data_IF_614773791874
#
_entry.id   IF_614773791874
#
_cell.length_a   1.000
_cell.length_b   1.000
_cell.length_c   1.000
_cell.angle_alpha   90.00
_cell.angle_beta   90.00
_cell.angle_gamma   90.00
#
_symmetry.space_group_name_H-M   'P 1'
#
loop_
_entity.id
_entity.type
_entity.pdbx_description
1 polymer ?
#
# COMPACT_ATOMS: atom_id res chain seq x y z
N UNK A 1 12.33 4.35 5.26
CA UNK A 1 12.31 4.57 3.69
C UNK A 1 10.93 5.28 3.29
N UNK A 2 11.10 5.82 2.45
CA UNK A 2 9.77 6.43 1.67
C UNK A 2 9.48 6.58 0.34
N UNK A 3 8.78 6.16 -0.75
CA UNK A 3 8.57 5.56 -1.90
C UNK A 3 7.71 7.21 -2.45
N UNK A 4 8.11 7.59 -3.84
CA UNK A 4 7.58 8.72 -4.28
C UNK A 4 7.11 8.27 -5.22
N UNK A 5 5.50 8.16 -5.35
CA UNK A 5 4.52 7.93 -6.48
C UNK A 5 4.45 9.09 -8.22
N UNK A 6 4.71 8.36 -8.72
CA UNK A 6 5.21 9.32 -9.84
C UNK A 6 3.85 10.17 -10.27
N UNK A 7 2.41 9.93 -10.04
CA UNK A 7 1.37 10.64 -10.13
C UNK A 7 0.77 11.33 -9.25
N UNK A 8 1.48 11.73 -8.24
CA UNK A 8 0.78 12.32 -6.92
C UNK A 8 1.70 13.13 -6.31
N UNK A 9 3.65 12.32 -6.39
CA UNK A 9 4.11 12.93 -5.28
C UNK A 9 3.94 13.01 -3.93
N UNK A 10 3.28 12.08 -3.35
CA UNK A 10 2.21 12.33 -2.26
C UNK A 10 3.51 11.56 -1.02
N UNK A 11 4.45 10.56 -1.25
CA UNK A 11 5.40 10.11 -0.32
C UNK A 11 6.54 11.52 -0.21
N UNK A 12 6.95 12.19 -1.12
CA UNK A 12 8.03 13.31 -1.35
C UNK A 12 7.41 14.68 -0.49
N UNK A 13 6.13 14.76 -0.70
CA UNK A 13 5.43 16.13 -0.24
C UNK A 13 4.68 15.79 0.71
N UNK A 14 4.48 14.57 1.26
CA UNK A 14 3.49 14.51 2.54
C UNK A 14 4.44 13.73 3.42
N UNK A 15 4.35 12.45 3.15
CA UNK A 15 5.56 11.09 4.56
C UNK A 15 6.65 11.93 4.45
N UNK A 16 6.78 12.46 3.62
CA UNK A 16 8.80 12.44 3.68
C UNK A 16 8.92 13.57 4.83
N UNK A 17 8.01 14.97 4.35
CA UNK A 17 7.64 15.98 5.35
C UNK A 17 7.93 15.90 6.98
N UNK A 18 6.37 15.08 7.02
CA UNK A 18 6.03 14.25 8.08
C UNK A 18 7.31 13.82 8.95
N UNK A 19 7.98 12.28 8.59
CA UNK A 19 9.27 12.17 8.39
C UNK A 19 10.34 13.18 9.36
N UNK A 20 10.66 13.92 8.78
CA UNK A 20 11.44 15.33 8.80
C UNK A 20 11.25 15.88 10.11
N UNK A 21 9.83 15.78 10.09
CA UNK A 21 9.26 17.32 11.16
C UNK A 21 9.08 16.21 12.59
N UNK A 22 8.85 15.29 12.67
CA UNK A 22 9.06 14.27 13.45
C UNK A 22 10.42 13.71 13.77
N UNK A 23 11.02 13.89 13.49
CA UNK A 23 12.73 13.66 13.63
C UNK A 23 12.93 12.22 13.80
N UNK A 24 12.10 11.28 13.06
CA UNK A 24 12.40 9.85 12.50
C UNK A 24 13.71 9.88 12.01
N UNK A 25 15.02 8.48 13.02
CA UNK A 25 16.18 8.31 12.59
C UNK A 25 16.38 7.92 11.30
N UNK A 26 17.37 8.16 10.43
CA UNK A 26 17.87 7.90 9.48
C UNK A 26 16.66 8.05 8.19
N UNK A 27 16.04 9.15 7.80
CA UNK A 27 15.19 9.00 7.15
C UNK A 27 15.58 8.55 5.18
N UNK A 28 14.88 8.15 4.28
CA UNK A 28 15.49 8.00 3.29
C UNK A 28 14.24 7.81 2.08
N UNK A 29 14.80 8.16 1.20
CA UNK A 29 13.54 8.84 0.24
C UNK A 29 13.81 8.16 -1.11
N UNK A 30 13.27 7.36 -1.71
CA UNK A 30 13.46 6.60 -3.00
C UNK A 30 12.49 6.58 -4.19
N UNK A 31 13.23 6.66 -5.07
CA UNK A 31 11.63 5.87 -5.81
C UNK A 31 11.25 4.88 -6.17
N UNK A 32 10.17 4.59 -6.58
CA UNK A 32 9.26 3.69 -6.30
C UNK A 32 10.34 2.04 -7.29
N UNK A 33 10.45 2.78 -8.62
CA UNK A 33 11.54 1.54 -9.05
C UNK A 33 12.89 0.88 -8.95
N UNK A 34 12.67 1.80 -7.58
CA UNK A 34 14.32 1.43 -6.91
C UNK A 34 14.31 0.54 -5.99
N UNK A 35 13.08 0.26 -5.49
CA UNK A 35 12.74 -0.67 -4.39
C UNK A 35 13.44 -2.39 -4.42
N UNK A 36 13.37 -2.70 -5.19
CA UNK A 36 13.68 -4.15 -5.59
C UNK A 36 15.50 -4.24 -5.83
N UNK A 37 15.62 -3.12 -5.72
CA UNK A 37 17.28 -3.30 -5.99
C UNK A 37 17.66 -2.28 -4.65
N UNK A 38 17.62 -1.60 -3.72
CA UNK A 38 17.46 -1.14 -2.78
C UNK A 38 17.25 -2.58 -1.71
N UNK A 39 15.92 -3.52 -1.46
CA UNK A 39 15.73 -4.96 -0.62
C UNK A 39 16.82 -5.40 -1.16
N UNK A 40 17.25 -5.89 -1.69
CA UNK A 40 18.91 -6.84 -2.59
C UNK A 40 19.78 -6.43 -1.74
N UNK A 41 20.33 -4.93 -1.68
CA UNK A 41 21.28 -4.81 -1.15
C UNK A 41 21.24 -3.98 0.24
N UNK A 42 20.52 -3.68 0.69
CA UNK A 42 20.51 -3.02 2.12
C UNK A 42 19.31 -3.38 3.03
N UNK A 43 18.93 -4.06 3.11
CA UNK A 43 17.80 -4.80 4.29
C UNK A 43 18.18 -6.55 4.29
N UNK A 44 17.66 -6.41 5.70
CA UNK A 44 17.82 -8.03 6.50
C UNK A 44 16.29 -8.31 6.34
N UNK A 45 15.71 -9.36 5.86
CA UNK A 45 14.61 -9.22 5.99
C UNK A 45 13.79 -9.53 7.66
N UNK A 46 14.34 -10.38 8.36
CA UNK A 46 14.04 -10.16 9.71
C UNK A 46 14.28 -9.09 10.44
N UNK A 47 14.45 -7.62 9.73
CA UNK A 47 14.57 -6.44 10.70
C UNK A 47 13.58 -5.29 9.51
N UNK A 48 13.22 -5.99 8.79
CA UNK A 48 12.72 -4.82 7.91
C UNK A 48 11.19 -4.95 8.27
N UNK A 49 9.87 -4.27 7.46
CA UNK A 49 8.62 -4.25 7.61
C UNK A 49 8.54 -2.94 6.61
N UNK A 50 7.31 -3.55 5.79
CA UNK A 50 6.90 -2.43 4.67
C UNK A 50 5.29 -2.18 5.51
N UNK A 51 5.05 -0.91 5.39
CA UNK A 51 3.82 -0.82 6.39
C UNK A 51 3.11 0.53 4.89
N UNK A 52 2.08 0.13 4.84
CA UNK A 52 1.47 1.41 3.71
C UNK A 52 -0.16 1.32 4.40
N UNK A 53 -0.77 2.60 3.62
CA UNK A 53 -2.12 2.87 4.21
C UNK A 53 -3.30 2.11 3.24
N UNK A 54 -4.45 2.20 3.61
CA UNK A 54 -5.62 1.84 2.70
C UNK A 54 -6.77 2.95 2.91
N UNK A 55 -7.19 2.88 1.50
CA UNK A 55 -8.51 3.45 1.14
C UNK A 55 -9.37 2.18 1.43
N UNK A 56 -9.45 0.90 1.59
CA UNK A 56 -10.43 0.24 1.52
C UNK A 56 -10.04 -1.19 2.12
N UNK A 57 -10.41 -1.82 2.52
CA UNK A 57 -9.91 -3.05 3.20
C UNK A 57 -11.71 -4.12 3.17
N UNK A 58 -11.63 -5.00 1.87
CA UNK A 58 -12.63 -5.92 1.74
C UNK A 58 -12.75 -7.38 3.00
N UNK A 59 -13.80 -7.97 2.95
CA UNK A 59 -13.90 -8.56 4.18
C UNK A 59 -12.68 -10.01 4.02
N UNK A 60 -11.83 -10.57 2.74
CA UNK A 60 -11.22 -11.12 2.21
C UNK A 60 -9.90 -10.57 3.07
N UNK A 61 -10.11 -9.19 3.15
CA UNK A 61 -8.75 -8.67 3.21
C UNK A 61 -7.74 -8.08 2.26
N UNK A 62 -8.23 -8.17 1.05
CA UNK A 62 -7.94 -7.74 -0.24
C UNK A 62 -8.11 -6.40 0.22
N UNK A 63 -7.16 -5.09 -0.44
CA UNK A 63 -7.09 -3.86 0.11
C UNK A 63 -6.46 -2.90 -1.24
N UNK A 64 -7.11 -2.41 -1.17
CA UNK A 64 -7.45 -1.20 -2.11
C UNK A 64 -6.53 -0.16 -1.45
N UNK A 65 -5.45 0.83 -2.19
CA UNK A 65 -4.37 1.63 -1.64
C UNK A 65 -4.14 2.48 -3.33
N UNK A 66 -3.46 3.81 -2.69
CA UNK A 66 -2.80 4.30 -3.67
C UNK A 66 -1.58 3.55 -4.87
N UNK A 67 -1.61 3.61 -6.24
CA UNK A 67 -1.34 3.11 -6.84
C UNK A 67 0.11 2.85 -6.93
N UNK A 68 0.78 1.42 -7.08
CA UNK A 68 2.14 1.09 -6.92
C UNK A 68 2.37 0.31 -4.96
N UNK A 69 0.67 -0.04 -4.47
CA UNK A 69 0.90 -0.99 -3.77
C UNK A 69 1.04 -2.28 -3.69
N UNK A 70 0.50 -2.34 -4.46
CA UNK A 70 0.34 -3.96 -5.30
C UNK A 70 1.79 -4.33 -5.64
N UNK A 71 2.76 -3.28 -6.35
CA UNK A 71 4.07 -3.47 -6.80
C UNK A 71 5.07 -3.54 -5.26
N UNK A 72 5.03 -3.04 -4.38
CA UNK A 72 5.50 -3.08 -3.58
C UNK A 72 5.38 -4.31 -2.53
N UNK A 73 3.94 -4.79 -2.47
CA UNK A 73 3.75 -5.99 -1.70
C UNK A 73 3.94 -7.00 -2.16
N UNK A 74 4.05 -7.20 -3.64
CA UNK A 74 5.09 -8.35 -4.71
C UNK A 74 6.36 -8.32 -4.47
N UNK A 75 6.86 -7.13 -4.32
CA UNK A 75 8.43 -7.39 -4.41
C UNK A 75 8.71 -7.65 -2.85
N UNK A 76 7.96 -7.03 -1.58
CA UNK A 76 8.09 -7.12 -0.01
C UNK A 76 8.16 -8.84 0.01
N UNK A 77 7.49 -9.33 -0.58
CA UNK A 77 6.77 -11.21 -0.58
C UNK A 77 8.20 -12.19 -1.24
N UNK A 78 8.37 -11.31 -2.35
CA UNK A 78 9.93 -12.18 -2.80
C UNK A 78 11.28 -11.95 -2.17
N UNK A 79 11.59 -10.60 -1.35
CA UNK A 79 12.37 -10.99 -0.71
C UNK A 79 11.95 -11.18 1.13
N UNK A 80 11.11 -12.07 1.15
CA UNK A 80 10.44 -12.29 2.47
C UNK A 80 10.61 -10.83 4.05
N UNK A 81 10.18 -9.74 2.77
CA UNK A 81 10.14 -9.02 4.03
C UNK A 81 8.10 -8.82 4.35
N UNK A 82 8.08 -8.72 5.59
CA UNK A 82 6.70 -8.58 5.74
C UNK A 82 6.17 -7.61 5.86
N UNK A 83 4.76 -7.47 4.86
CA UNK A 83 3.95 -6.12 4.74
C UNK A 83 2.70 -6.10 5.21
N UNK A 84 2.76 -5.15 5.99
CA UNK A 84 1.18 -4.83 6.50
C UNK A 84 0.75 -3.29 6.28
N UNK A 85 -0.56 -3.14 6.68
CA UNK A 85 -1.47 -2.53 5.98
C UNK A 85 -1.92 -1.96 7.35
N UNK A 86 -1.87 -0.51 7.48
CA UNK A 86 -2.15 0.49 8.62
C UNK A 86 -3.34 1.40 8.37
N UNK A 87 -4.37 1.17 8.88
CA UNK A 87 -5.74 1.84 8.12
C UNK A 87 -6.80 1.94 9.90
N UNK A 88 -7.50 2.95 10.12
CA UNK A 88 -8.50 3.60 10.55
C UNK A 88 -9.71 2.09 10.70
N UNK A 89 -9.93 1.56 11.91
CA UNK A 89 -11.04 0.83 11.76
C UNK A 89 -12.34 1.18 10.58
N UNK A 90 -12.81 2.43 10.77
CA UNK A 90 -13.84 2.35 9.42
C UNK A 90 -13.34 1.93 7.99
N UNK A 91 -12.24 1.59 7.73
CA UNK A 91 -11.55 1.23 6.36
C UNK A 91 -11.78 0.50 6.15
N UNK A 92 -12.53 -0.74 7.03
CA UNK A 92 -12.81 -2.08 6.89
C UNK A 92 -13.94 -2.09 6.26
N UNK A 93 -14.41 -2.14 4.92
CA UNK A 93 -15.94 -2.85 4.26
C UNK A 93 -16.12 -4.01 4.38
N UNK A 94 -16.65 -5.28 4.86
CA UNK A 94 -17.62 -6.10 4.88
C UNK A 94 -18.54 -6.23 3.94
N UNK A 95 -18.98 -5.28 3.61
CA UNK A 95 -20.02 -5.01 2.89
C UNK A 95 -19.35 -5.77 1.42
N UNK A 96 -18.30 -5.68 0.68
CA UNK A 96 -17.25 -6.24 0.05
C UNK A 96 -16.78 -7.44 0.33
N UNK A 97 -17.02 -8.59 -0.58
CA UNK A 97 -16.51 -10.08 -0.61
C UNK A 97 -15.23 -10.10 -0.64
N UNK A 98 -15.01 -9.54 -2.02
CA UNK A 98 -13.35 -8.93 -2.36
C UNK A 98 -13.15 -8.05 -3.07
N UNK A 99 -11.08 -7.88 -3.21
CA UNK A 99 -11.09 -6.40 -4.00
C UNK A 99 -11.34 -6.29 -5.40
N UNK A 100 -12.40 -7.61 -6.17
CA UNK A 100 -12.37 -7.39 -7.62
C UNK A 100 -13.78 -7.06 -7.84
N UNK A 101 -14.54 -6.50 -6.36
CA UNK A 101 -15.83 -5.45 -6.32
C UNK A 101 -15.43 -3.99 -6.16
N UNK A 102 -14.09 -3.67 -6.29
CA UNK A 102 -13.87 -2.44 -5.45
C UNK A 102 -14.05 -1.65 -7.15
N UNK A 103 -14.90 -0.25 -7.56
CA UNK A 103 -13.99 0.08 -8.50
C UNK A 103 -12.98 1.03 -8.56
N UNK A 104 -12.03 0.85 -9.57
CA UNK A 104 -10.75 1.60 -9.47
C UNK A 104 -11.15 3.03 -10.07
N UNK A 105 -10.90 3.93 -9.77
CA UNK A 105 -11.10 5.19 -10.25
C UNK A 105 -9.74 5.79 -11.52
N UNK A 106 -9.95 5.96 -12.73
CA UNK A 106 -9.06 6.41 -13.19
C UNK A 106 -9.08 7.97 -13.47
N UNK A 107 -8.02 8.04 -13.10
CA UNK A 107 -7.68 9.42 -12.82
C UNK A 107 -7.62 10.10 -14.85
N UNK A 108 -7.36 11.08 -15.12
CA UNK A 108 -6.75 12.12 -16.23
C UNK A 108 -5.88 12.10 -16.41
N UNK A 109 -5.48 11.69 -17.86
CA UNK A 109 -3.94 11.71 -18.50
C UNK A 109 -2.94 12.49 -18.30
N UNK A 110 -3.68 13.83 -18.32
CA UNK A 110 -2.85 15.00 -18.12
C UNK A 110 -1.97 14.84 -16.69
N UNK A 111 -2.66 14.17 -15.79
CA UNK A 111 -1.27 14.35 -14.48
C UNK A 111 -0.55 13.53 -14.98
N UNK A 112 -0.27 12.62 -15.83
CA UNK A 112 1.13 11.65 -15.98
C UNK A 112 1.34 11.92 -17.12
N UNK A 113 0.91 12.35 -17.59
CA UNK A 113 1.65 13.10 -19.20
C UNK A 113 2.52 14.40 -18.79
N UNK A 114 1.92 15.16 -17.76
CA UNK A 114 2.55 15.99 -17.71
C UNK A 114 3.69 16.04 -16.32
N UNK A 115 4.11 14.91 -15.85
CA UNK A 115 5.01 14.66 -14.73
C UNK A 115 5.79 13.85 -15.34
N UNK A 116 5.77 13.11 -16.42
CA UNK A 116 6.52 12.43 -17.38
C UNK A 116 7.37 12.98 -18.65
N UNK A 117 6.84 14.15 -18.39
CA UNK A 117 7.45 14.76 -19.89
C UNK A 117 6.95 14.46 -20.86
N UNK A 118 5.81 14.02 -21.13
CA UNK A 118 5.70 12.96 -22.39
C UNK A 118 4.63 13.80 -23.66
N UNK A 119 4.83 13.38 -24.62
CA UNK A 119 3.87 13.84 -25.55
C UNK A 119 2.60 13.84 -25.51
N UNK A 120 2.14 14.86 -25.87
CA UNK A 120 0.84 15.54 -25.36
C UNK A 120 -0.60 14.14 -25.89
N UNK A 121 0.05 13.74 -27.32
CA UNK A 121 -0.82 12.90 -27.97
C UNK A 121 -0.24 11.15 -27.29
N UNK A 122 0.20 10.71 -26.40
CA UNK A 122 0.76 9.22 -26.17
C UNK A 122 -0.82 9.04 -24.95
N UNK A 123 -0.93 7.59 -25.76
CA UNK A 123 -1.96 7.10 -25.07
C UNK A 123 -1.50 7.27 -23.72
N UNK A 124 -2.10 7.06 -22.55
CA UNK A 124 -2.40 6.94 -21.41
C UNK A 124 -3.01 6.76 -20.33
N UNK A 125 -2.56 5.14 -19.42
CA UNK A 125 -3.46 4.41 -18.66
C UNK A 125 -3.15 4.95 -16.97
N UNK A 126 -3.96 5.48 -16.48
CA UNK A 126 -3.78 6.27 -14.83
C UNK A 126 -4.89 5.77 -13.97
N UNK A 127 -4.81 4.82 -13.36
CA UNK A 127 -5.64 4.04 -12.28
C UNK A 127 -4.83 4.79 -10.81
N UNK A 128 -5.92 5.32 -10.21
CA UNK A 128 -5.52 6.12 -8.69
C UNK A 128 -4.62 4.95 -7.75
N UNK A 129 -5.52 4.11 -8.07
CA UNK A 129 -5.23 3.05 -6.79
C UNK A 129 -5.21 1.85 -7.46
N UNK A 130 -4.56 0.29 -6.96
CA UNK A 130 -4.63 -0.78 -6.99
C UNK A 130 -4.76 -1.38 -6.07
N UNK A 131 -5.56 -2.89 -6.51
CA UNK A 131 -6.12 -3.83 -5.19
C UNK A 131 -4.76 -4.69 -5.15
N UNK A 132 -3.98 -4.70 -3.69
CA UNK A 132 -3.13 -5.88 -2.97
C UNK A 132 -4.08 -6.87 -2.90
N UNK A 133 -3.95 -7.67 -3.12
CA UNK A 133 -4.37 -9.51 -2.55
C UNK A 133 -3.89 -10.06 -1.14
N UNK A 134 -4.75 -10.38 -0.23
CA UNK A 134 -4.55 -10.24 0.62
C UNK A 134 -3.55 -11.67 1.32
N UNK A 135 -3.63 -12.62 0.52
CA UNK A 135 -1.93 -13.40 0.32
C UNK A 135 -0.79 -12.85 0.32
N UNK A 136 -0.70 -11.24 -0.01
CA UNK A 136 0.73 -10.43 0.06
C UNK A 136 0.64 -9.90 1.66
N UNK A 137 -0.67 -10.15 2.15
CA UNK A 137 -0.11 -8.72 3.45
C UNK A 137 -0.03 -9.82 4.24
N UNK A 138 0.72 -9.38 5.11
CA UNK A 138 0.74 -10.56 6.67
C UNK A 138 0.19 -9.32 7.73
N UNK A 139 -0.40 -8.94 7.59
CA UNK A 139 -1.08 -8.37 9.18
C UNK A 139 -1.84 -6.91 8.66
N UNK A 140 -2.74 -6.79 9.13
CA UNK A 140 -3.91 -5.55 9.16
C UNK A 140 -3.84 -5.22 10.49
N UNK A 141 -3.25 -3.36 10.28
CA UNK A 141 -3.44 -2.76 12.11
C UNK A 141 -3.94 -1.69 12.09
N UNK A 142 -5.12 -1.46 12.83
CA UNK A 142 -6.34 -0.40 13.20
C UNK A 142 -5.70 -0.31 14.74
N UNK A 143 -6.56 1.04 14.69
CA UNK A 143 -6.66 1.72 16.31
C UNK A 143 -7.42 0.79 17.26
N UNK A 144 -8.44 -0.49 16.73
CA UNK A 144 -8.40 -1.32 17.80
C UNK A 144 -8.04 -2.90 17.64
N UNK A 145 -6.22 -2.48 17.15
CA UNK A 145 -5.82 -4.03 17.00
C UNK A 145 -5.41 -4.25 15.83
N UNK A 146 -4.98 -5.63 16.02
CA UNK A 146 -3.97 -6.16 14.66
C UNK A 146 -4.45 -7.29 14.39
N UNK A 147 -4.96 -7.28 13.24
CA UNK A 147 -5.73 -8.34 12.39
C UNK A 147 -4.44 -9.17 12.01
N UNK A 148 -4.32 -10.88 12.55
CA UNK A 148 -3.31 -11.72 11.86
C UNK A 148 -3.97 -12.64 10.85
N UNK A 149 -3.43 -13.41 9.99
CA UNK A 149 -4.15 -14.39 9.11
C UNK A 149 -4.61 -15.75 10.18
N UNK A 150 -5.31 -16.17 9.91
CA UNK A 150 -5.41 -17.56 10.45
C UNK A 150 -4.77 -18.54 10.31
N UNK A 151 -5.00 -19.83 10.90
CA UNK A 151 -4.40 -21.13 10.24
C UNK A 151 -4.46 -21.34 8.63
N UNK A 152 -5.35 -20.81 8.33
CA UNK A 152 -6.04 -21.56 7.16
C UNK A 152 -5.33 -20.13 5.92
N UNK A 153 -4.55 -19.38 6.43
CA UNK A 153 -3.88 -18.01 5.35
C UNK A 153 -4.87 -16.77 5.34
N UNK A 154 -5.97 -17.16 5.94
CA UNK A 154 -7.19 -16.11 5.96
C UNK A 154 -6.91 -15.04 6.58
N UNK A 155 -7.90 -13.84 6.55
CA UNK A 155 -8.11 -12.99 7.65
C UNK A 155 -9.77 -12.81 7.79
N UNK A 156 -9.94 -12.58 9.52
CA UNK A 156 -11.37 -13.00 9.81
C UNK A 156 -12.13 -11.44 10.10
N UNK A 157 -11.98 -10.72 8.86
CA UNK A 157 -12.24 -9.50 8.87
C UNK A 157 -13.76 -9.37 9.80
N UNK A 158 -14.81 -10.07 9.44
CA UNK A 158 -16.23 -9.89 9.97
C UNK A 158 -16.22 -10.31 11.20
N UNK A 159 -15.77 -11.13 12.03
CA UNK A 159 -15.81 -11.63 13.15
C UNK A 159 -14.85 -10.41 13.82
N UNK A 160 -14.08 -9.87 12.90
CA UNK A 160 -13.05 -8.75 13.89
C UNK A 160 -14.15 -7.07 14.05
N UNK A 161 -14.66 -7.31 13.13
CA UNK A 161 -15.70 -5.89 12.82
C UNK A 161 -16.42 -6.17 14.25
N UNK A 162 -17.27 -7.39 13.92
CA UNK A 162 -18.26 -7.39 14.94
C UNK A 162 -18.02 -8.06 16.63
N UNK A 163 -17.14 -8.31 16.38
CA UNK A 163 -16.30 -7.22 17.95
C UNK A 163 -15.81 -6.19 18.62
N UNK A 164 -15.88 -5.42 17.90
CA UNK A 164 -15.14 -4.36 17.94
C UNK A 164 -16.29 -2.84 17.64
N UNK A 165 -17.24 -3.49 17.36
CA UNK A 165 -18.23 -2.42 16.55
C UNK A 165 -19.14 -1.88 17.75
#
# INVERSE_FOLDING_TARGET
MQTTKINSNQGSRLTAYEIITENMPNPCLLCDSMISYYLSKKVSPNNTVCIVGADRVCANGDTANKIGTLQLAIIAKEFGVDFYVASPFTTLDVKLATGEEIEIEERPAGELLESACAPKDMRCWNPGFDVTPAKYITGIITERGVLRKTKDGTFDIKDFVEKHS
#
